data_IF_379179375496
#
_entry.id   IF_379179375496
#
_cell.length_a   1.000
_cell.length_b   1.000
_cell.length_c   1.000
_cell.angle_alpha   90.00
_cell.angle_beta   90.00
_cell.angle_gamma   90.00
#
_symmetry.space_group_name_H-M   'P 1'
#
loop_
_entity.id
_entity.type
_entity.pdbx_description
1 polymer ?
#
# COMPACT_ATOMS: atom_id res chain seq x y z
N UNK A 1 4.04 -21.22 -0.99
CA UNK A 1 3.43 -21.24 -0.52
C UNK A 1 3.01 -20.32 -0.14
N UNK A 2 1.47 -19.29 -0.44
CA UNK A 2 1.80 -18.01 -0.33
C UNK A 2 1.48 -17.66 0.82
N UNK A 3 1.46 -16.50 1.45
CA UNK A 3 1.57 -16.19 3.03
C UNK A 3 0.16 -14.98 2.76
N UNK A 4 0.22 -14.37 1.48
CA UNK A 4 -1.21 -13.47 2.00
C UNK A 4 -1.34 -13.11 0.28
N UNK A 5 -2.27 -12.20 -0.17
CA UNK A 5 -3.17 -12.39 -1.69
C UNK A 5 -3.69 -10.49 -1.56
N UNK A 6 -3.34 -9.97 -2.51
CA UNK A 6 -4.27 -8.80 -2.88
C UNK A 6 -4.40 -8.83 -4.34
N UNK A 7 -5.51 -8.98 -5.02
CA UNK A 7 -5.68 -9.20 -6.52
C UNK A 7 -6.38 -7.97 -7.06
N UNK A 8 -5.13 -7.02 -7.18
CA UNK A 8 -5.61 -5.53 -7.47
C UNK A 8 -4.48 -5.27 -8.51
N UNK A 9 -4.87 -4.81 -9.71
CA UNK A 9 -3.25 -4.13 -10.97
C UNK A 9 -3.11 -3.21 -10.45
N UNK A 10 -2.37 -3.05 -9.77
CA UNK A 10 -2.02 -1.50 -8.99
C UNK A 10 -0.16 -1.72 -8.97
N UNK A 11 0.50 0.13 -8.58
CA UNK A 11 1.36 -0.16 -8.13
C UNK A 11 1.44 -0.48 -6.55
N UNK A 12 2.59 -0.73 -6.29
CA UNK A 12 2.92 -1.44 -5.31
C UNK A 12 3.55 -0.74 -4.18
N UNK A 13 4.09 -0.69 -3.20
CA UNK A 13 5.15 -0.09 -2.22
C UNK A 13 4.98 -0.32 -0.40
N UNK A 14 6.31 -1.31 0.00
CA UNK A 14 5.93 -1.74 1.16
C UNK A 14 6.83 -0.64 1.97
N UNK A 15 5.83 -0.63 3.06
CA UNK A 15 6.74 0.46 4.33
C UNK A 15 7.98 -0.43 4.80
N UNK A 16 8.79 0.80 5.29
CA UNK A 16 9.83 0.44 5.71
C UNK A 16 10.14 -0.58 6.56
N UNK A 17 11.18 -1.53 6.63
CA UNK A 17 11.22 -2.88 7.39
C UNK A 17 11.53 -2.52 8.94
N UNK A 18 11.50 -1.39 9.36
CA UNK A 18 11.41 -0.54 10.69
C UNK A 18 10.29 -1.21 11.37
N UNK A 19 9.11 -0.37 10.14
CA UNK A 19 7.81 -0.19 10.76
C UNK A 19 7.19 -1.38 11.00
N UNK A 20 6.21 -1.44 12.42
CA UNK A 20 6.03 -2.39 12.37
C UNK A 20 4.19 -1.80 13.42
N UNK A 21 3.47 -2.39 12.87
CA UNK A 21 3.13 -3.27 11.76
C UNK A 21 3.71 -3.07 10.52
N UNK A 22 3.60 -4.17 9.01
CA UNK A 22 4.13 -4.33 8.12
C UNK A 22 2.83 -3.77 7.17
N UNK A 23 2.68 -2.53 6.31
CA UNK A 23 2.06 -2.32 5.50
C UNK A 23 2.08 -2.26 3.80
N UNK A 24 1.48 -2.46 3.42
CA UNK A 24 1.91 -2.92 1.96
C UNK A 24 1.21 -1.41 1.12
N UNK A 25 1.54 -0.54 0.59
CA UNK A 25 0.05 0.47 0.05
C UNK A 25 0.32 0.11 -1.85
N UNK A 26 -0.92 0.26 -2.02
CA UNK A 26 -1.10 0.32 -3.65
C UNK A 26 -1.75 1.08 -4.03
N UNK A 27 -1.26 1.81 -5.02
CA UNK A 27 -2.36 2.73 -6.30
C UNK A 27 -2.31 2.37 -7.51
N UNK A 28 -3.81 2.68 -8.09
CA UNK A 28 -4.17 2.31 -9.30
C UNK A 28 -3.07 3.59 -10.24
N UNK A 29 -2.30 2.43 -11.49
CA UNK A 29 -1.40 3.10 -12.19
C UNK A 29 -2.06 3.43 -13.27
N UNK A 30 -1.33 4.60 -13.49
CA UNK A 30 -1.62 5.95 -15.07
C UNK A 30 -1.05 5.08 -16.19
N UNK A 31 -0.38 3.93 -16.13
CA UNK A 31 0.09 3.42 -17.23
C UNK A 31 -0.59 1.63 -17.33
N UNK A 32 -1.29 1.07 -16.19
CA UNK A 32 -2.03 0.58 -16.21
C UNK A 32 -3.59 0.66 -16.86
N UNK A 33 -4.42 -0.06 -17.35
CA UNK A 33 -6.00 -0.31 -17.46
C UNK A 33 -6.35 -1.70 -16.46
N UNK A 34 -7.02 -0.95 -15.27
CA UNK A 34 -7.39 -2.27 -14.61
C UNK A 34 -8.35 -3.57 -15.47
N UNK A 35 -9.30 -4.84 -14.95
CA UNK A 35 -10.04 -5.00 -15.52
C UNK A 35 -11.33 -4.65 -15.64
N UNK A 36 -11.56 -3.42 -15.72
CA UNK A 36 -13.02 -2.95 -14.91
C UNK A 36 -12.44 -1.71 -15.85
N UNK A 37 -11.72 -1.11 -16.57
CA UNK A 37 -11.69 -0.24 -17.54
C UNK A 37 -11.71 0.90 -16.68
N UNK A 38 -11.93 0.92 -15.15
CA UNK A 38 -12.06 2.13 -14.35
C UNK A 38 -11.42 3.47 -14.41
N UNK A 39 -11.65 4.71 -14.92
CA UNK A 39 -10.99 5.76 -14.60
C UNK A 39 -10.85 6.20 -13.17
N UNK A 40 -11.46 5.81 -12.06
CA UNK A 40 -11.12 6.25 -10.85
C UNK A 40 -9.58 5.56 -10.25
N UNK A 41 -9.20 6.60 -9.83
CA UNK A 41 -7.83 5.98 -9.19
C UNK A 41 -7.91 6.18 -7.29
N UNK A 42 -7.35 4.85 -6.85
CA UNK A 42 -7.52 4.87 -5.58
C UNK A 42 -5.98 4.41 -5.00
N UNK A 43 -5.49 4.79 -3.68
CA UNK A 43 -4.19 4.73 -2.89
C UNK A 43 -5.22 3.61 -1.69
N UNK A 44 -5.01 2.71 -2.01
CA UNK A 44 -5.36 2.25 -0.64
C UNK A 44 -3.96 1.36 0.18
N UNK A 45 -4.49 1.04 2.02
CA UNK A 45 -2.94 1.10 2.43
C UNK A 45 -3.89 -0.77 3.12
N UNK A 46 -3.21 -1.87 3.11
CA UNK A 46 -2.69 -2.87 3.34
C UNK A 46 -2.01 -3.48 4.47
N UNK A 47 -2.63 -3.90 5.83
CA UNK A 47 -1.90 -4.49 7.00
C UNK A 47 -1.51 -5.67 6.47
N UNK A 48 0.12 -6.00 6.92
CA UNK A 48 0.21 -7.72 6.51
C UNK A 48 -0.19 -8.51 8.00
N UNK A 49 -1.19 -8.91 8.13
CA UNK A 49 -1.42 -9.74 9.41
C UNK A 49 -1.29 -11.23 9.36
N UNK A 50 -0.07 -11.79 9.64
CA UNK A 50 0.60 -13.39 9.61
C UNK A 50 -0.30 -13.96 10.44
N UNK A 51 -1.16 -13.53 11.42
CA UNK A 51 -1.93 -14.09 12.44
C UNK A 51 -3.21 -14.45 12.53
N UNK A 52 -3.46 -13.96 11.08
CA UNK A 52 -4.96 -14.39 10.45
C UNK A 52 -4.28 -15.28 9.25
N UNK A 53 -5.18 -16.92 9.89
CA UNK A 53 -4.62 -17.80 8.31
C UNK A 53 -5.36 -17.47 7.26
N UNK A 54 -6.24 -16.38 6.75
CA UNK A 54 -7.18 -16.34 5.90
C UNK A 54 -6.08 -15.52 4.64
N UNK A 55 -5.89 -16.19 3.49
CA UNK A 55 -5.03 -15.40 2.56
C UNK A 55 -5.30 -14.09 1.85
N UNK A 56 -5.61 -13.18 2.27
CA UNK A 56 -6.60 -11.80 1.94
C UNK A 56 -5.81 -11.03 2.78
N UNK A 57 -5.15 -9.96 2.48
CA UNK A 57 -5.08 -8.85 3.44
C UNK A 57 -6.24 -7.50 3.54
N UNK A 58 -6.24 -7.41 4.67
CA UNK A 58 -7.31 -6.39 5.52
C UNK A 58 -6.78 -5.13 4.98
N UNK A 59 -7.36 -3.79 4.21
CA UNK A 59 -7.32 -2.73 3.90
C UNK A 59 -6.95 -1.99 4.99
N UNK A 60 -6.55 -1.12 5.80
CA UNK A 60 -6.94 -0.72 6.74
C UNK A 60 -7.03 1.18 6.01
N UNK A 61 -6.78 1.51 5.23
CA UNK A 61 -7.45 2.98 4.58
C UNK A 61 -6.93 2.79 3.45
N UNK A 62 -8.56 3.38 2.48
CA UNK A 62 -8.62 3.73 1.24
C UNK A 62 -8.95 5.29 0.99
N UNK A 63 -7.71 5.77 0.30
CA UNK A 63 -8.13 7.02 -0.24
C UNK A 63 -8.31 7.51 -2.09
N UNK A 64 -9.72 7.86 -2.32
CA UNK A 64 -9.99 8.08 -3.39
C UNK A 64 -8.81 9.54 -4.16
N UNK A 65 -8.76 9.38 -5.64
CA UNK A 65 -7.75 10.57 -6.66
C UNK A 65 -8.33 10.79 -7.90
N UNK A 66 -8.60 12.00 -7.72
CA UNK A 66 -8.79 11.93 -9.23
C UNK A 66 -7.72 11.72 -10.93
N UNK A 67 -6.66 11.55 -9.65
CA UNK A 67 -5.52 10.87 -10.77
C UNK A 67 -4.95 9.81 -10.46
N UNK A 68 -4.40 9.27 -11.31
CA UNK A 68 -3.21 7.91 -11.58
C UNK A 68 -2.70 7.94 -11.35
N UNK A 69 -1.42 7.51 -10.38
CA UNK A 69 -0.32 7.27 -10.01
C UNK A 69 0.85 6.41 -10.71
N UNK A 70 1.98 7.47 -11.00
CA UNK A 70 3.26 7.37 -11.96
C UNK A 70 4.27 6.47 -11.08
N UNK A 71 4.28 7.09 -9.91
CA UNK A 71 4.82 6.12 -8.60
C UNK A 71 4.55 6.10 -7.53
N UNK A 72 4.86 5.19 -6.72
CA UNK A 72 4.55 4.90 -5.48
C UNK A 72 5.89 4.63 -4.67
N UNK A 73 6.46 5.13 -3.78
CA UNK A 73 7.40 5.15 -2.83
C UNK A 73 7.35 5.53 -1.12
N UNK A 74 7.50 4.58 -0.75
CA UNK A 74 7.18 4.21 1.25
C UNK A 74 8.46 4.29 1.56
N UNK A 75 9.41 5.20 2.14
CA UNK A 75 10.84 5.45 2.70
C UNK A 75 10.18 5.98 4.48
N UNK A 76 11.64 5.59 5.31
CA UNK A 76 11.60 6.30 6.68
C UNK A 76 11.64 7.77 6.50
N UNK A 77 10.73 8.27 7.38
CA UNK A 77 10.69 9.75 7.56
C UNK A 77 11.57 10.42 9.17
N UNK A 78 11.26 9.76 10.21
CA UNK A 78 11.51 9.96 11.02
C UNK A 78 12.05 8.85 12.46
N UNK A 79 12.66 8.61 13.18
CA UNK A 79 12.22 7.95 14.52
C UNK A 79 12.44 9.37 15.75
N UNK A 80 10.73 8.61 16.21
CA UNK A 80 10.46 10.01 17.17
C UNK A 80 11.51 9.56 18.47
N UNK A 81 11.79 10.82 19.84
CA UNK A 81 12.17 10.93 20.89
C UNK A 81 11.78 9.31 21.64
N UNK A 82 10.96 9.10 21.54
CA UNK A 82 10.07 7.87 21.81
C UNK A 82 10.71 6.03 21.39
N UNK A 83 11.53 6.07 20.17
CA UNK A 83 11.81 5.31 19.44
C UNK A 83 10.67 4.69 18.39
N UNK A 84 9.63 5.42 18.18
CA UNK A 84 8.70 5.06 17.43
C UNK A 84 9.15 5.83 15.77
N UNK A 85 9.26 4.54 14.83
CA UNK A 85 9.45 4.61 13.58
C UNK A 85 8.24 5.23 12.90
N UNK A 86 8.73 6.36 11.84
CA UNK A 86 7.57 6.99 10.91
C UNK A 86 8.08 6.50 9.81
N UNK A 87 7.30 6.03 8.78
CA UNK A 87 7.29 5.94 7.00
C UNK A 87 6.43 7.05 6.81
N UNK A 88 6.82 7.16 5.67
CA UNK A 88 6.47 8.52 4.71
C UNK A 88 6.41 7.79 3.36
N UNK A 89 4.86 8.24 2.53
CA UNK A 89 4.10 6.90 1.63
C UNK A 89 4.36 8.48 0.42
N UNK A 90 4.98 8.31 -0.53
CA UNK A 90 4.91 9.57 -1.54
C UNK A 90 4.44 8.70 -2.76
N UNK A 91 3.40 9.40 -3.55
CA UNK A 91 2.14 8.52 -4.89
C UNK A 91 2.45 9.85 -5.79
N UNK A 92 2.99 9.82 -6.65
CA UNK A 92 2.95 10.84 -8.22
C UNK A 92 1.82 10.76 -8.78
#
# INVERSE_FOLDING_TARGET
MKLKEVDRTAMQAWSPAQNHPIYLATGTSAQQLDATFSTNASLEIFELDLSDPSLDMKSCATFSSSHRYHKLIWGPYKMDSKGDVSGVLIAD
#
